data_IF_379204907545
#
_entry.id   IF_379204907545
#
_cell.length_a   1.000
_cell.length_b   1.000
_cell.length_c   1.000
_cell.angle_alpha   90.00
_cell.angle_beta   90.00
_cell.angle_gamma   90.00
#
_symmetry.space_group_name_H-M   'P 1'
#
loop_
_entity.id
_entity.type
_entity.pdbx_description
1 polymer ?
#
# COMPACT_ATOMS: atom_id res chain seq x y z
N UNK A 1 -0.82 12.58 -7.36
CA UNK A 1 -1.44 13.81 -6.91
C UNK A 1 -3.43 13.46 -6.58
N UNK A 2 -4.04 12.55 -7.06
CA UNK A 2 -5.37 12.66 -7.42
C UNK A 2 -6.16 12.04 -6.29
N UNK A 3 -5.03 10.82 -5.51
CA UNK A 3 -5.20 10.68 -4.60
C UNK A 3 -5.51 11.43 -3.04
N UNK A 4 -4.11 11.89 -2.84
CA UNK A 4 -3.86 13.10 -2.11
C UNK A 4 -4.49 14.32 -2.00
N UNK A 5 -5.10 14.66 -2.86
CA UNK A 5 -6.28 15.73 -3.18
C UNK A 5 -7.64 15.11 -3.15
N UNK A 6 -8.36 14.07 -3.44
CA UNK A 6 -9.69 13.66 -2.76
C UNK A 6 -9.03 13.42 -0.83
N UNK A 7 -7.89 13.41 -0.21
CA UNK A 7 -7.75 13.14 1.06
C UNK A 7 -7.61 14.88 1.64
N UNK A 8 -7.47 15.83 0.54
CA UNK A 8 -7.44 17.60 1.29
C UNK A 8 -6.05 17.51 1.65
N UNK A 9 -5.13 16.88 0.44
CA UNK A 9 -3.69 17.45 1.00
C UNK A 9 -3.09 18.17 -0.16
N UNK A 10 -2.53 19.58 0.21
CA UNK A 10 -1.98 20.59 -0.95
C UNK A 10 -0.99 20.06 -1.80
N UNK A 11 -1.33 19.16 -2.44
CA UNK A 11 -0.63 18.34 -3.48
C UNK A 11 -0.61 18.88 -5.02
N UNK A 12 0.61 18.52 -5.75
CA UNK A 12 0.64 18.52 -7.36
C UNK A 12 1.75 18.00 -7.14
N UNK A 13 1.96 17.73 -9.41
CA UNK A 13 2.74 17.14 -9.80
C UNK A 13 4.03 17.62 -10.78
N UNK A 14 4.90 17.03 -10.93
CA UNK A 14 5.99 17.26 -11.77
C UNK A 14 6.63 16.05 -12.78
N UNK A 15 5.97 16.58 -13.58
CA UNK A 15 6.52 15.07 -14.73
C UNK A 15 6.97 15.64 -15.87
N UNK A 16 7.59 15.19 -16.99
CA UNK A 16 8.43 15.65 -18.08
C UNK A 16 7.81 15.96 -19.36
N UNK A 17 6.37 15.69 -19.03
CA UNK A 17 5.32 15.79 -19.94
C UNK A 17 5.10 16.94 -20.05
N UNK A 18 4.97 17.66 -19.03
CA UNK A 18 4.53 18.99 -18.64
C UNK A 18 5.17 20.23 -19.06
N UNK A 19 4.16 21.41 -19.64
CA UNK A 19 4.65 22.04 -20.35
C UNK A 19 5.60 23.04 -19.52
N UNK A 20 6.27 24.06 -19.62
CA UNK A 20 7.25 24.85 -18.94
C UNK A 20 6.13 25.74 -18.20
N UNK A 21 5.62 26.37 -18.60
CA UNK A 21 4.46 27.24 -18.06
C UNK A 21 3.75 26.27 -16.82
N UNK A 22 3.35 25.24 -17.04
CA UNK A 22 2.99 24.77 -15.63
C UNK A 22 3.92 24.33 -14.57
N UNK A 23 4.61 23.95 -14.92
CA UNK A 23 6.21 23.68 -14.51
C UNK A 23 6.38 24.35 -13.58
N UNK A 24 6.46 25.98 -13.82
CA UNK A 24 6.84 27.15 -13.18
C UNK A 24 5.80 27.81 -11.95
N UNK A 25 4.80 27.81 -12.82
CA UNK A 25 3.01 27.75 -11.72
C UNK A 25 3.43 26.54 -10.24
N UNK A 26 3.74 25.21 -11.03
CA UNK A 26 3.62 24.53 -9.54
C UNK A 26 4.88 24.59 -8.81
N UNK A 27 6.12 25.14 -9.09
CA UNK A 27 7.08 25.25 -8.73
C UNK A 27 7.04 26.65 -7.68
N UNK A 28 6.17 27.90 -8.32
CA UNK A 28 6.09 28.99 -7.84
C UNK A 28 5.24 28.50 -6.13
N UNK A 29 4.28 28.06 -6.44
CA UNK A 29 3.25 27.37 -5.81
C UNK A 29 4.38 26.38 -4.46
N UNK A 30 4.92 25.60 -4.66
CA UNK A 30 5.75 25.13 -3.62
C UNK A 30 6.56 25.72 -2.92
N UNK A 31 7.23 26.88 -3.33
CA UNK A 31 8.03 27.74 -2.67
C UNK A 31 7.18 28.58 -2.08
N UNK A 32 5.93 29.02 -2.15
CA UNK A 32 5.10 29.94 -1.59
C UNK A 32 4.51 29.14 -0.42
N UNK A 33 4.75 27.76 -0.56
CA UNK A 33 3.76 26.69 0.89
C UNK A 33 2.36 27.02 -0.03
N UNK A 34 2.08 27.10 -0.77
CA UNK A 34 0.67 26.74 -1.47
C UNK A 34 0.53 25.27 -1.83
N UNK A 35 1.39 24.94 -2.24
CA UNK A 35 1.38 23.10 -2.73
C UNK A 35 2.73 22.65 -1.30
N UNK A 36 2.02 21.96 -0.43
CA UNK A 36 3.11 21.16 0.45
C UNK A 36 3.78 20.05 0.30
N UNK A 37 2.79 19.19 -0.94
CA UNK A 37 3.07 18.06 -1.31
C UNK A 37 3.64 17.65 -2.89
N UNK A 38 4.97 18.00 -3.24
CA UNK A 38 5.34 17.40 -4.83
C UNK A 38 5.23 16.23 -4.78
N UNK A 39 4.83 15.75 -5.66
CA UNK A 39 5.05 14.14 -6.59
C UNK A 39 5.65 14.21 -7.56
N UNK A 40 6.76 13.80 -8.13
CA UNK A 40 7.54 13.46 -9.32
C UNK A 40 8.45 12.36 -9.34
N UNK A 41 8.58 12.86 -10.78
CA UNK A 41 9.66 11.26 -11.23
C UNK A 41 11.04 12.30 -11.27
N UNK A 42 11.99 10.78 -11.15
CA UNK A 42 13.70 11.67 -11.71
C UNK A 42 14.02 12.99 -12.32
N UNK A 43 13.57 12.09 -13.79
CA UNK A 43 13.53 13.10 -14.70
C UNK A 43 13.39 14.32 -14.54
N UNK A 44 12.08 14.69 -13.70
CA UNK A 44 11.24 15.75 -13.73
C UNK A 44 12.20 16.63 -12.69
N UNK A 45 12.46 15.77 -11.51
CA UNK A 45 13.23 16.36 -10.09
C UNK A 45 14.70 17.06 -10.38
N UNK A 46 15.42 15.87 -11.60
CA UNK A 46 17.04 16.58 -11.57
C UNK A 46 16.80 18.29 -11.86
N UNK A 47 17.77 18.99 -10.83
CA UNK A 47 17.74 20.42 -11.39
C UNK A 47 17.15 21.52 -10.09
N UNK A 48 15.84 20.21 -9.76
CA UNK A 48 14.67 20.74 -8.32
C UNK A 48 15.84 21.39 -7.79
N UNK A 49 16.04 22.77 -8.12
CA UNK A 49 16.43 23.72 -6.47
C UNK A 49 15.28 24.49 -5.73
N UNK A 50 14.82 23.60 -4.25
CA UNK A 50 14.18 23.66 -3.91
C UNK A 50 14.55 23.49 -2.28
N UNK A 51 14.46 24.81 -1.45
CA UNK A 51 15.56 24.67 -0.16
C UNK A 51 13.89 24.58 0.84
N UNK A 52 14.39 24.07 2.18
CA UNK A 52 13.17 23.64 2.98
C UNK A 52 12.56 22.51 2.88
N UNK A 53 12.63 21.58 1.97
CA UNK A 53 12.02 20.05 1.83
C UNK A 53 12.74 19.50 2.91
N UNK A 54 11.56 19.29 4.07
CA UNK A 54 11.98 18.50 4.99
C UNK A 54 11.77 17.14 5.14
N UNK A 55 11.29 16.47 4.63
CA UNK A 55 10.15 14.91 3.70
C UNK A 55 10.86 14.67 2.86
N UNK A 56 11.70 13.55 1.93
CA UNK A 56 11.65 13.06 0.97
C UNK A 56 11.10 11.87 1.29
N UNK A 57 9.77 11.32 0.30
CA UNK A 57 9.37 9.72 0.12
C UNK A 57 9.99 9.41 -1.17
N UNK A 58 10.91 7.90 -0.88
CA UNK A 58 10.40 7.10 -2.53
C UNK A 58 9.34 6.40 -2.00
N UNK A 59 8.23 6.86 -3.40
CA UNK A 59 6.96 6.09 -3.48
C UNK A 59 7.58 4.80 -3.93
N UNK A 60 8.23 4.67 -4.98
CA UNK A 60 9.05 3.71 -5.25
C UNK A 60 10.64 3.32 -5.26
N UNK A 61 11.43 2.47 -4.70
CA UNK A 61 12.96 2.59 -4.86
C UNK A 61 13.44 2.44 -6.06
N UNK A 62 14.19 3.04 -6.15
CA UNK A 62 14.81 3.46 -7.38
C UNK A 62 15.66 2.02 -7.88
N UNK A 63 16.03 1.70 -9.15
CA UNK A 63 16.71 0.77 -9.66
C UNK A 63 18.49 0.71 -9.32
N UNK A 64 18.60 2.36 -9.13
CA UNK A 64 19.80 2.45 -9.40
C UNK A 64 20.27 3.49 -7.66
N UNK A 65 21.10 2.72 -7.31
CA UNK A 65 21.49 3.52 -6.34
C UNK A 65 22.24 4.72 -6.10
N UNK A 66 22.54 5.07 -7.32
CA UNK A 66 23.01 6.85 -7.67
C UNK A 66 21.74 7.52 -7.36
N UNK A 67 20.85 6.98 -7.78
CA UNK A 67 19.62 7.78 -8.13
C UNK A 67 18.88 8.01 -6.70
N UNK A 68 19.11 6.55 -5.61
CA UNK A 68 18.55 7.23 -4.30
C UNK A 68 18.91 8.27 -3.37
N UNK A 69 20.64 8.14 -3.68
CA UNK A 69 21.34 9.33 -2.49
C UNK A 69 20.62 10.87 -3.33
N UNK A 70 20.59 10.96 -4.64
CA UNK A 70 20.26 11.76 -5.59
C UNK A 70 18.44 12.60 -4.97
N UNK A 71 17.50 11.37 -4.90
CA UNK A 71 16.50 11.62 -4.19
C UNK A 71 16.61 11.99 -2.79
N UNK A 72 17.38 11.42 -1.81
CA UNK A 72 17.37 11.84 -0.36
C UNK A 72 18.14 12.64 -0.15
N UNK A 73 19.01 13.31 -1.23
CA UNK A 73 19.62 14.69 -1.24
C UNK A 73 18.82 15.99 -1.28
N UNK A 74 17.47 16.27 -1.56
CA UNK A 74 16.87 17.01 -1.53
C UNK A 74 16.66 17.29 -0.14
N UNK A 75 15.96 16.36 0.79
CA UNK A 75 16.26 16.87 2.40
C UNK A 75 17.47 16.99 2.99
N UNK A 76 17.49 17.57 4.28
CA UNK A 76 18.54 18.07 5.28
C UNK A 76 19.56 19.17 4.24
N UNK A 77 19.61 19.75 3.53
CA UNK A 77 20.41 21.04 2.65
C UNK A 77 20.44 22.07 4.05
N UNK A 78 21.68 22.80 3.79
CA UNK A 78 21.95 24.01 4.42
C UNK A 78 22.07 23.67 5.88
N UNK A 79 22.41 22.99 6.43
CA UNK A 79 22.67 22.37 7.73
C UNK A 79 21.61 22.01 8.50
N UNK A 80 20.31 22.19 7.99
CA UNK A 80 19.03 21.54 8.19
C UNK A 80 18.84 19.92 8.88
N UNK A 81 17.72 19.45 9.40
CA UNK A 81 17.95 18.24 9.56
C UNK A 81 16.55 17.78 8.50
N UNK A 82 16.71 16.84 7.92
CA UNK A 82 15.59 15.98 7.25
C UNK A 82 15.64 14.72 7.23
N UNK A 83 14.35 14.30 6.63
CA UNK A 83 14.19 12.97 7.05
C UNK A 83 13.80 11.95 5.87
N UNK A 84 14.32 10.96 5.08
CA UNK A 84 13.83 9.97 3.62
C UNK A 84 13.43 8.76 4.44
N UNK A 85 12.21 8.65 3.77
CA UNK A 85 11.32 7.63 3.62
C UNK A 85 11.19 6.70 2.69
N UNK A 86 11.55 5.06 2.57
CA UNK A 86 11.24 4.27 1.28
C UNK A 86 10.35 3.44 1.59
N UNK A 87 9.05 3.29 0.44
CA UNK A 87 8.75 1.98 0.95
C UNK A 87 9.34 0.90 -0.02
N UNK A 88 9.03 -0.28 0.47
CA UNK A 88 10.10 -1.27 0.22
C UNK A 88 8.82 -2.67 -0.04
N UNK A 89 8.79 -2.93 -1.03
CA UNK A 89 7.54 -4.26 -0.93
C UNK A 89 9.03 -5.68 -1.09
N UNK A 90 8.34 -6.63 -1.19
CA UNK A 90 8.95 -7.90 -1.42
C UNK A 90 9.79 -8.44 -2.65
N UNK A 91 9.29 -7.22 -3.82
CA UNK A 91 10.55 -7.50 -4.70
C UNK A 91 11.72 -6.37 -5.13
N UNK A 92 11.59 -5.82 -4.05
CA UNK A 92 12.48 -4.09 -3.80
C UNK A 92 13.50 -4.91 -3.13
N UNK A 93 13.70 -5.77 -1.99
CA UNK A 93 14.84 -6.17 -1.44
C UNK A 93 15.68 -6.63 -1.64
N UNK A 94 16.14 -6.99 -3.23
CA UNK A 94 17.37 -6.92 -3.99
C UNK A 94 17.81 -5.66 -4.38
N UNK A 95 17.07 -4.53 -4.73
CA UNK A 95 17.56 -3.06 -5.01
C UNK A 95 17.66 -2.12 -3.25
N UNK A 96 17.33 -2.98 -2.52
CA UNK A 96 17.51 -2.31 -1.24
C UNK A 96 18.80 -2.63 -0.87
N UNK A 97 19.44 -4.11 -0.74
CA UNK A 97 20.42 -4.57 -0.75
C UNK A 97 22.04 -4.04 -1.58
N UNK A 98 21.06 -3.71 -2.67
CA UNK A 98 22.23 -2.93 -3.59
C UNK A 98 22.65 -1.44 -3.10
N UNK A 99 21.64 -0.84 -2.64
CA UNK A 99 21.45 0.72 -2.31
C UNK A 99 22.48 0.46 -1.21
N UNK A 100 22.22 0.06 -0.32
CA UNK A 100 22.75 -0.42 1.11
C UNK A 100 24.55 -0.83 0.42
N UNK A 101 24.46 -1.80 0.05
CA UNK A 101 25.72 -2.29 -0.35
C UNK A 101 26.44 -1.12 -0.87
N UNK A 102 26.55 -0.59 -1.96
CA UNK A 102 26.71 0.76 -2.48
C UNK A 102 27.14 1.71 -1.85
N UNK A 103 26.51 2.36 -0.96
CA UNK A 103 26.73 3.38 -0.34
C UNK A 103 26.68 2.98 1.49
N UNK A 104 27.38 2.29 1.82
CA UNK A 104 27.29 1.63 3.16
C UNK A 104 26.34 2.10 3.65
N UNK A 105 25.16 2.09 3.52
CA UNK A 105 23.67 2.70 4.33
C UNK A 105 23.09 1.49 5.37
N UNK A 106 22.79 1.80 6.40
CA UNK A 106 22.24 1.47 6.98
C UNK A 106 20.28 1.85 7.49
N UNK A 107 19.72 1.27 6.83
CA UNK A 107 18.49 1.75 6.55
C UNK A 107 17.72 0.63 7.47
N UNK A 108 17.04 1.50 8.32
CA UNK A 108 16.36 0.79 9.19
C UNK A 108 14.67 0.55 8.73
N UNK A 109 14.09 -0.79 8.71
CA UNK A 109 13.07 -1.14 8.74
C UNK A 109 12.34 -0.61 10.24
N UNK A 110 10.84 -0.28 9.91
CA UNK A 110 10.34 0.75 11.03
C UNK A 110 9.12 0.68 10.55
N UNK A 111 7.86 -0.04 11.76
CA UNK A 111 6.63 0.20 11.31
C UNK A 111 5.75 1.61 10.88
N UNK A 112 4.67 1.72 10.43
CA UNK A 112 4.16 2.97 10.02
C UNK A 112 4.16 3.82 11.54
N UNK A 113 4.22 5.13 11.10
CA UNK A 113 4.07 5.64 12.29
C UNK A 113 2.74 6.47 12.71
N UNK A 114 2.71 6.67 14.21
CA UNK A 114 1.18 6.70 14.92
C UNK A 114 0.42 7.96 13.70
N UNK A 115 -0.70 7.95 14.12
CA UNK A 115 -1.33 9.09 13.15
C UNK A 115 -0.98 10.51 14.18
N UNK A 116 -0.92 12.00 13.65
CA UNK A 116 -0.75 12.48 14.52
C UNK A 116 -1.95 13.22 15.55
N UNK A 117 -2.20 13.76 16.85
CA UNK A 117 -3.21 13.81 17.58
C UNK A 117 -4.17 14.23 17.09
N UNK A 118 -3.99 15.14 16.32
CA UNK A 118 -5.00 15.95 15.44
C UNK A 118 -5.79 15.39 14.84
N UNK A 119 -5.41 13.98 14.01
CA UNK A 119 -6.17 13.18 13.38
C UNK A 119 -6.75 11.98 14.12
N UNK A 120 -8.05 11.99 14.32
CA UNK A 120 -8.54 11.00 15.00
C UNK A 120 -9.09 9.42 14.45
N UNK A 121 -8.46 9.84 13.07
CA UNK A 121 -8.83 8.37 12.00
C UNK A 121 -8.23 8.49 10.98
N UNK A 122 -7.38 7.31 10.45
CA UNK A 122 -7.04 7.46 9.21
C UNK A 122 -7.92 7.52 8.29
N UNK A 123 -7.62 8.73 7.21
CA UNK A 123 -8.28 9.06 6.00
C UNK A 123 -8.99 7.90 4.97
N UNK A 124 -7.17 7.05 5.20
CA UNK A 124 -7.38 5.84 4.88
C UNK A 124 -7.41 4.44 5.31
N UNK A 125 -8.37 3.77 5.00
CA UNK A 125 -8.40 2.32 5.67
C UNK A 125 -7.35 1.57 5.44
N UNK A 126 -6.23 0.93 6.57
CA UNK A 126 -5.25 0.22 6.18
C UNK A 126 -5.75 -0.82 5.22
N UNK A 127 -5.36 -0.93 4.05
CA UNK A 127 -5.41 -1.94 2.99
C UNK A 127 -4.26 -3.17 3.09
N UNK A 128 -4.36 -4.25 3.58
CA UNK A 128 -3.17 -5.65 3.09
C UNK A 128 -3.21 -5.60 1.78
N UNK A 129 -1.79 -5.32 1.34
CA UNK A 129 -1.63 -6.05 -0.27
C UNK A 129 -1.49 -7.34 -0.16
N UNK A 130 -3.17 -7.89 -0.83
CA UNK A 130 -3.15 -9.14 -0.58
C UNK A 130 -2.55 -8.99 -2.33
N UNK A 131 -2.17 -8.80 -3.22
CA UNK A 131 -1.50 -9.16 -4.75
C UNK A 131 0.14 -9.96 -3.89
N UNK A 132 0.88 -9.54 -3.55
CA UNK A 132 1.98 -9.98 -2.77
C UNK A 132 1.41 -11.86 -2.04
N UNK A 133 0.56 -11.62 -1.89
CA UNK A 133 -0.11 -13.25 -1.19
C UNK A 133 -0.74 -13.92 -1.90
N UNK A 134 -0.84 -13.36 -3.30
CA UNK A 134 -1.78 -13.95 -4.15
C UNK A 134 -0.93 -14.99 -5.21
N UNK A 135 -1.63 -16.11 -5.89
CA UNK A 135 -1.01 -16.93 -6.72
C UNK A 135 -1.25 -15.94 -8.25
N UNK A 136 -0.51 -16.61 -9.17
CA UNK A 136 -0.34 -16.12 -10.25
C UNK A 136 -1.89 -15.69 -11.03
N UNK A 137 -3.07 -16.23 -11.01
CA UNK A 137 -4.27 -15.76 -11.05
C UNK A 137 -4.77 -14.79 -10.26
N UNK A 138 -4.27 -14.29 -9.16
CA UNK A 138 -4.51 -13.10 -8.36
C UNK A 138 -5.62 -13.55 -7.01
N UNK A 139 -5.39 -14.97 -6.67
CA UNK A 139 -6.29 -15.37 -5.42
C UNK A 139 -5.21 -16.06 -4.63
N UNK A 140 -5.74 -15.50 -3.68
CA UNK A 140 -5.51 -15.35 -2.23
C UNK A 140 -5.87 -16.43 -0.99
N UNK A 141 -5.20 -17.45 -0.28
CA UNK A 141 -6.14 -18.41 0.43
C UNK A 141 -6.44 -17.94 1.49
N UNK A 142 -7.71 -17.88 1.93
CA UNK A 142 -7.89 -17.33 3.47
C UNK A 142 -8.72 -19.08 3.81
N UNK A 143 -7.81 -19.19 5.43
CA UNK A 143 -8.74 -20.07 6.64
C UNK A 143 -9.82 -19.76 6.96
N UNK A 144 -10.23 -20.35 7.38
CA UNK A 144 -12.06 -20.29 8.30
C UNK A 144 -11.53 -21.21 9.33
N UNK A 145 -11.59 -20.73 10.71
CA UNK A 145 -11.43 -21.38 11.96
C UNK A 145 -13.25 -22.37 11.67
N UNK A 146 -13.66 -22.97 10.78
CA UNK A 146 -14.23 -23.65 10.79
C UNK A 146 -14.93 -24.85 9.81
N UNK A 147 -14.87 -26.26 10.52
CA UNK A 147 -15.01 -27.54 9.29
C UNK A 147 -16.21 -27.87 9.28
N UNK A 148 -16.64 -29.04 8.55
CA UNK A 148 -17.36 -29.89 8.22
C UNK A 148 -18.78 -29.92 9.11
N UNK A 149 -18.57 -29.61 10.55
CA UNK A 149 -20.19 -29.72 11.10
C UNK A 149 -20.32 -28.72 11.25
N UNK A 150 -19.71 -27.26 10.74
CA UNK A 150 -20.39 -25.74 10.73
C UNK A 150 -20.48 -25.62 9.14
N UNK A 151 -19.66 -25.98 8.11
CA UNK A 151 -19.73 -25.91 7.06
C UNK A 151 -19.73 -27.03 6.20
N UNK A 152 -20.79 -27.11 5.67
CA UNK A 152 -21.31 -28.62 4.88
C UNK A 152 -21.46 -28.26 4.09
N UNK A 153 -21.31 -27.56 2.85
CA UNK A 153 -21.52 -27.23 1.68
C UNK A 153 -20.76 -26.07 1.26
N UNK A 154 -19.56 -26.30 -0.19
CA UNK A 154 -19.18 -25.29 -0.26
C UNK A 154 -20.09 -24.44 -0.74
N UNK A 155 -21.24 -24.32 -1.55
CA UNK A 155 -21.70 -24.05 -2.24
C UNK A 155 -22.65 -22.61 -1.21
N UNK A 156 -23.19 -23.34 -0.60
CA UNK A 156 -23.78 -22.27 1.01
C UNK A 156 -22.65 -20.91 1.60
N UNK A 157 -21.58 -21.82 1.47
CA UNK A 157 -20.05 -21.56 1.95
C UNK A 157 -19.95 -20.13 0.59
N UNK A 158 -19.89 -20.57 -0.25
CA UNK A 158 -19.88 -19.19 -1.38
C UNK A 158 -20.82 -18.58 -1.75
N UNK A 159 -22.14 -18.49 -1.96
CA UNK A 159 -23.28 -17.99 -1.58
C UNK A 159 -23.41 -17.01 -0.71
N UNK A 160 -23.58 -17.67 0.44
CA UNK A 160 -22.72 -16.69 1.56
C UNK A 160 -21.97 -15.67 1.38
N UNK A 161 -21.00 -16.03 1.06
CA UNK A 161 -19.78 -14.98 0.98
C UNK A 161 -20.55 -13.60 0.00
N UNK A 162 -20.90 -14.67 -1.70
CA UNK A 162 -21.31 -13.64 -2.49
C UNK A 162 -22.24 -12.70 -2.00
N UNK A 163 -23.22 -12.43 -1.22
CA UNK A 163 -24.25 -11.97 -1.24
C UNK A 163 -24.11 -11.12 0.35
N UNK A 164 -23.30 -11.57 1.38
CA UNK A 164 -22.92 -10.81 2.36
C UNK A 164 -21.76 -9.53 2.23
N UNK A 165 -20.73 -9.91 1.19
CA UNK A 165 -19.73 -9.28 0.76
C UNK A 165 -19.84 -8.59 -0.24
N UNK A 166 -21.02 -8.66 -1.15
CA UNK A 166 -21.12 -8.20 -2.51
C UNK A 166 -20.85 -8.47 -3.48
N UNK A 167 -19.41 -9.61 -3.63
CA UNK A 167 -18.35 -9.84 -4.69
C UNK A 167 -19.26 -10.72 -5.59
N UNK A 168 -18.45 -10.43 -6.66
CA UNK A 168 -18.93 -11.69 -7.91
C UNK A 168 -18.43 -13.07 -7.84
N UNK A 169 -18.79 -13.61 -8.36
CA UNK A 169 -18.87 -15.10 -8.19
C UNK A 169 -17.82 -15.69 -8.80
N UNK A 170 -17.08 -14.78 -9.71
CA UNK A 170 -15.85 -14.96 -10.37
C UNK A 170 -14.47 -14.62 -9.19
N UNK A 171 -14.82 -14.17 -8.02
CA UNK A 171 -14.04 -13.64 -7.53
C UNK A 171 -14.01 -14.77 -6.12
N UNK A 172 -14.46 -15.81 -5.91
CA UNK A 172 -14.42 -17.01 -5.58
C UNK A 172 -13.97 -17.82 -6.30
N UNK A 173 -12.77 -18.78 -5.85
CA UNK A 173 -11.81 -19.95 -6.22
C UNK A 173 -12.40 -21.45 -5.74
N UNK A 174 -11.57 -22.19 -5.46
CA UNK A 174 -11.28 -23.46 -4.37
C UNK A 174 -11.49 -23.16 -3.32
N UNK A 175 -12.92 -24.31 -2.63
CA UNK A 175 -12.97 -24.29 -1.07
C UNK A 175 -12.62 -25.55 -0.70
N UNK A 176 -12.23 -25.34 -0.01
CA UNK A 176 -11.65 -27.04 0.53
C UNK A 176 -12.35 -27.21 2.22
N UNK A 177 -13.08 -27.45 2.69
CA UNK A 177 -13.51 -28.26 4.09
C UNK A 177 -12.65 -29.39 4.50
N UNK A 178 -12.38 -28.90 5.57
CA UNK A 178 -11.98 -30.24 6.68
C UNK A 178 -12.58 -30.11 8.08
N UNK A 179 -12.12 -31.30 8.36
CA UNK A 179 -13.00 -31.59 9.82
C UNK A 179 -12.71 -30.10 10.55
N UNK A 180 -12.09 -29.50 10.58
CA UNK A 180 -11.63 -28.29 11.71
C UNK A 180 -11.47 -26.99 11.09
N UNK A 181 -11.42 -27.25 9.46
CA UNK A 181 -11.16 -25.45 8.82
C UNK A 181 -11.44 -25.80 7.56
N UNK A 182 -12.31 -24.75 7.00
CA UNK A 182 -12.06 -24.48 6.01
C UNK A 182 -11.11 -23.40 5.01
N UNK A 183 -10.98 -23.99 4.19
CA UNK A 183 -9.75 -22.81 2.83
C UNK A 183 -10.66 -22.36 1.77
N UNK A 184 -10.15 -21.31 1.29
CA UNK A 184 -11.22 -20.27 0.30
C UNK A 184 -10.26 -19.74 -0.61
N UNK A 185 -10.43 -19.83 -1.83
CA UNK A 185 -9.29 -18.87 -2.62
C UNK A 185 -10.21 -17.96 -2.49
N UNK A 186 -9.83 -16.41 -2.64
CA UNK A 186 -10.76 -15.33 -3.23
C UNK A 186 -9.86 -14.32 -3.88
N UNK A 187 -10.34 -14.00 -4.83
CA UNK A 187 -9.60 -12.84 -5.41
C UNK A 187 -9.13 -11.95 -4.48
N UNK A 188 -7.82 -11.20 -4.75
CA UNK A 188 -6.92 -10.11 -4.12
C UNK A 188 -7.74 -9.00 -3.68
N UNK A 189 -8.54 -8.44 -4.80
CA UNK A 189 -8.90 -6.94 -5.08
C UNK A 189 -10.46 -7.47 -3.53
N UNK A 190 -10.89 -8.12 -3.14
CA UNK A 190 -12.15 -8.92 -3.14
C UNK A 190 -11.70 -9.41 -1.11
N UNK A 191 -10.36 -9.80 -1.10
CA UNK A 191 -9.85 -10.50 -0.25
C UNK A 191 -10.42 -9.77 1.44
N UNK A 192 -9.73 -8.66 1.27
CA UNK A 192 -10.15 -7.98 2.60
C UNK A 192 -11.54 -7.94 3.05
N UNK A 193 -12.56 -7.50 2.06
CA UNK A 193 -13.36 -7.12 2.10
C UNK A 193 -14.40 -8.71 2.41
N UNK A 194 -14.09 -9.73 2.24
CA UNK A 194 -14.24 -11.08 2.60
C UNK A 194 -13.81 -11.37 3.96
N UNK A 195 -12.98 -11.12 4.25
CA UNK A 195 -12.42 -11.13 5.78
C UNK A 195 -13.01 -10.38 6.68
N UNK A 196 -13.38 -9.30 6.56
CA UNK A 196 -14.18 -8.38 7.49
C UNK A 196 -15.70 -9.08 7.67
N UNK A 197 -16.31 -9.36 6.19
CA UNK A 197 -17.60 -10.18 6.70
C UNK A 197 -17.69 -11.05 7.30
N UNK A 198 -16.58 -12.25 7.23
CA UNK A 198 -16.77 -13.22 7.70
C UNK A 198 -16.34 -13.13 9.25
N UNK A 199 -15.66 -12.24 9.51
CA UNK A 199 -15.24 -11.81 10.98
C UNK A 199 -16.76 -11.07 11.50
N UNK A 200 -17.60 -10.27 11.11
CA UNK A 200 -18.32 -9.47 11.33
C UNK A 200 -19.42 -10.03 11.54
N UNK A 201 -19.98 -10.96 10.57
CA UNK A 201 -21.22 -11.61 10.30
C UNK A 201 -21.00 -13.16 10.71
N UNK A 202 -22.21 -13.57 11.31
CA UNK A 202 -22.43 -14.76 11.87
C UNK A 202 -23.06 -16.08 10.07
N UNK A 203 -22.49 -17.27 10.65
CA UNK A 203 -22.45 -17.86 9.69
C UNK A 203 -23.45 -19.31 10.38
N UNK A 204 -24.53 -19.27 9.97
CA UNK A 204 -25.62 -20.76 10.74
C UNK A 204 -25.47 -20.12 12.11
N UNK A 205 -25.63 -18.91 12.54
CA UNK A 205 -25.45 -18.13 13.68
C UNK A 205 -24.23 -18.64 14.87
N UNK A 206 -23.52 -18.87 14.14
CA UNK A 206 -21.80 -18.96 14.16
C UNK A 206 -20.95 -17.66 14.35
N UNK A 207 -20.56 -17.00 14.83
CA UNK A 207 -19.06 -16.25 14.49
C UNK A 207 -18.18 -17.16 14.12
N UNK A 208 -17.34 -16.25 12.56
CA UNK A 208 -16.13 -17.33 11.82
C UNK A 208 -14.91 -16.42 12.42
N UNK A 209 -13.72 -17.07 12.92
CA UNK A 209 -12.71 -16.29 12.42
C UNK A 209 -11.79 -16.99 11.69
N UNK A 210 -11.17 -15.64 11.01
CA UNK A 210 -10.71 -15.72 9.47
C UNK A 210 -9.06 -15.76 9.15
N UNK A 211 -8.43 -15.96 8.80
CA UNK A 211 -7.30 -15.21 8.71
C UNK A 211 -6.49 -15.51 6.89
N UNK A 212 -5.36 -14.93 6.99
CA UNK A 212 -4.40 -14.91 5.93
C UNK A 212 -4.07 -16.42 5.74
N UNK A 213 -4.12 -18.02 4.87
CA UNK A 213 -3.47 -19.00 4.62
C UNK A 213 -2.18 -18.70 3.51
N UNK A 214 -0.96 -19.42 4.22
CA UNK A 214 -0.03 -19.64 3.41
C UNK A 214 -0.02 -20.93 2.72
N UNK A 215 -0.05 -21.16 1.45
CA UNK A 215 -0.34 -22.07 0.40
C UNK A 215 1.25 -23.13 0.52
#
# INVERSE_FOLDING_TARGET
>A
DERLSKHRFECSTLHGDMSQNKREKVMNGYRDASVRVLVATDVAARGLDVDGVTIVINYDLPDNPEDYVHRIGRTGRMGRSGTAWSFVGREDLLQLDRIRSTWSLTIYQVEAPELPESVKRDPIRARMDWSESSDPFGMVRISISAGSSIIRSTLQLSDWIIENAKVKELAIGEIQISDDNTFVDIHSESAQRVLEIIERREFEGQRLEANLAIR
#
